data_IF_453094472675
#
_entry.id   IF_453094472675
#
_cell.length_a   1.000
_cell.length_b   1.000
_cell.length_c   1.000
_cell.angle_alpha   90.00
_cell.angle_beta   90.00
_cell.angle_gamma   90.00
#
_symmetry.space_group_name_H-M   'P 1'
#
loop_
_entity.id
_entity.type
_entity.pdbx_description
1 polymer ?
#
# COMPACT_ATOMS: atom_id res chain seq x y z
N UNK A 1 6.28 -2.51 21.80
CA UNK A 1 6.85 -0.97 21.84
C UNK A 1 6.34 -0.06 20.75
N UNK A 2 5.05 0.71 20.74
CA UNK A 2 5.09 1.15 19.40
C UNK A 2 5.80 2.20 18.42
N UNK A 3 6.08 1.18 16.91
CA UNK A 3 6.76 1.85 16.11
C UNK A 3 6.26 2.81 15.26
N UNK A 4 6.19 4.10 14.50
CA UNK A 4 5.64 4.53 13.57
C UNK A 4 5.94 4.32 12.36
N UNK A 5 7.31 3.54 12.25
CA UNK A 5 7.62 2.72 11.05
C UNK A 5 6.50 1.59 10.72
N UNK A 6 6.05 1.46 11.71
CA UNK A 6 5.28 0.00 11.42
C UNK A 6 3.59 1.02 11.53
N UNK A 7 3.16 2.06 11.79
CA UNK A 7 1.89 2.60 12.25
C UNK A 7 1.48 2.46 13.27
N UNK A 8 2.36 2.63 14.22
CA UNK A 8 2.33 2.50 15.72
C UNK A 8 1.70 0.80 16.57
N UNK A 9 2.28 -0.12 15.23
CA UNK A 9 2.21 -1.96 15.82
C UNK A 9 3.33 -2.08 16.33
N UNK A 10 3.73 -3.16 16.96
CA UNK A 10 4.62 -3.77 17.48
C UNK A 10 5.50 -4.38 16.02
N UNK A 11 6.64 -4.51 15.82
CA UNK A 11 7.71 -4.95 14.77
C UNK A 11 7.50 -6.26 14.98
N UNK A 12 7.07 -7.34 13.82
CA UNK A 12 7.00 -8.41 13.53
C UNK A 12 8.28 -9.30 14.14
N UNK A 13 8.03 -10.44 14.82
CA UNK A 13 8.78 -10.71 15.33
C UNK A 13 10.58 -11.25 14.34
N UNK A 14 9.38 -11.91 13.38
CA UNK A 14 10.96 -11.91 12.12
C UNK A 14 11.80 -10.99 11.74
N UNK A 15 11.41 -9.94 12.32
CA UNK A 15 12.11 -8.87 11.45
C UNK A 15 12.99 -8.26 13.00
N UNK A 16 12.66 -8.65 14.05
CA UNK A 16 13.42 -8.66 14.98
C UNK A 16 14.64 -9.57 15.28
N UNK A 17 14.37 -10.94 14.70
CA UNK A 17 15.04 -11.85 14.99
C UNK A 17 16.22 -11.38 13.86
N UNK A 18 15.79 -10.95 12.83
CA UNK A 18 16.81 -10.42 11.75
C UNK A 18 17.70 -9.49 11.79
N UNK A 19 17.53 -8.14 12.61
CA UNK A 19 17.93 -7.07 13.00
C UNK A 19 19.50 -7.41 13.70
N UNK A 20 19.55 -8.56 14.86
CA UNK A 20 20.81 -8.94 15.09
C UNK A 20 21.83 -9.70 13.89
N UNK A 21 21.22 -9.82 12.41
CA UNK A 21 22.02 -10.55 11.56
C UNK A 21 22.32 -9.23 10.21
N UNK A 22 21.45 -7.83 10.40
CA UNK A 22 21.45 -6.36 10.07
C UNK A 22 23.16 -6.04 10.55
N UNK A 23 23.11 -6.23 12.40
CA UNK A 23 23.99 -5.41 12.65
C UNK A 23 25.34 -6.14 12.60
N UNK A 24 25.90 -7.48 12.28
CA UNK A 24 26.98 -8.31 11.63
C UNK A 24 27.73 -7.34 10.44
N UNK A 25 26.83 -6.90 9.75
CA UNK A 25 27.41 -6.21 8.10
C UNK A 25 28.05 -4.76 8.74
N UNK A 26 29.20 -4.21 7.78
CA UNK A 26 29.37 -2.89 8.12
C UNK A 26 28.49 -1.76 7.43
N UNK A 27 28.63 -0.62 8.34
CA UNK A 27 27.55 0.24 7.72
C UNK A 27 27.84 0.62 6.42
N UNK A 28 29.03 0.67 5.63
CA UNK A 28 28.86 0.80 4.39
C UNK A 28 28.48 -0.33 3.38
N UNK A 29 28.58 -1.33 3.53
CA UNK A 29 28.27 -2.73 2.83
C UNK A 29 26.58 -2.77 3.39
N UNK A 30 25.64 -2.44 4.58
CA UNK A 30 24.46 -2.13 5.13
C UNK A 30 23.52 -1.15 3.70
N UNK A 31 24.80 0.01 3.93
CA UNK A 31 24.01 1.23 2.55
C UNK A 31 23.97 1.11 1.18
N UNK A 32 25.06 0.00 0.76
CA UNK A 32 25.09 -0.51 -0.91
C UNK A 32 23.69 -1.33 -0.58
N UNK A 33 22.95 -2.29 -0.19
CA UNK A 33 22.19 -3.00 0.21
C UNK A 33 21.39 -2.53 0.07
N UNK A 34 20.93 -1.45 0.54
CA UNK A 34 19.46 -0.87 0.73
C UNK A 34 19.75 0.16 -0.10
N UNK A 35 21.00 0.70 -1.24
CA UNK A 35 20.40 1.25 -2.24
C UNK A 35 19.94 -0.18 -3.72
N UNK A 36 20.51 -0.43 -2.99
CA UNK A 36 20.33 -2.04 -3.90
C UNK A 36 18.79 -2.30 -3.96
N UNK A 37 18.71 -2.66 -2.65
CA UNK A 37 16.64 -2.70 -2.20
C UNK A 37 16.07 -1.81 -2.85
N UNK A 38 16.46 -0.71 -2.37
CA UNK A 38 15.76 0.91 -3.27
C UNK A 38 15.57 0.51 -4.67
N UNK A 39 16.47 0.18 -5.49
CA UNK A 39 16.09 -0.40 -7.10
C UNK A 39 14.97 -1.20 -7.07
N UNK A 40 15.22 -2.41 -6.08
CA UNK A 40 13.93 -3.90 -6.53
C UNK A 40 13.14 -3.12 -6.48
N UNK A 41 12.47 -2.23 -5.09
CA UNK A 41 11.36 -1.36 -4.95
C UNK A 41 10.95 -0.21 -5.80
N UNK A 42 11.78 0.12 -6.72
CA UNK A 42 11.44 0.92 -7.83
C UNK A 42 11.39 0.09 -9.10
N UNK A 43 11.46 -1.36 -9.12
CA UNK A 43 10.75 -1.90 -10.49
C UNK A 43 11.86 -2.46 -11.03
N UNK A 44 13.87 -1.85 -10.68
CA UNK A 44 14.33 -2.10 -11.91
C UNK A 44 15.18 -3.42 -11.39
N UNK A 45 14.76 -4.16 -10.44
CA UNK A 45 15.47 -5.75 -10.32
C UNK A 45 16.74 -5.55 -9.15
N UNK A 46 16.31 -6.60 -8.42
CA UNK A 46 17.81 -7.22 -7.76
C UNK A 46 19.00 -7.71 -8.99
N UNK A 47 19.99 -6.72 -8.08
CA UNK A 47 21.80 -7.40 -8.98
C UNK A 47 21.65 -8.55 -8.04
N UNK A 48 21.30 -9.95 -7.96
CA UNK A 48 21.02 -10.74 -6.51
C UNK A 48 23.33 -10.99 -6.81
N UNK A 49 23.54 -11.18 -7.58
CA UNK A 49 25.41 -11.13 -8.05
C UNK A 49 26.06 -10.37 -7.01
N UNK A 50 25.61 -8.50 -7.15
CA UNK A 50 26.14 -7.87 -6.66
C UNK A 50 25.80 -7.94 -5.24
N UNK A 51 24.30 -8.13 -4.83
CA UNK A 51 24.11 -8.49 -2.99
C UNK A 51 25.13 -9.66 -2.72
N UNK A 52 24.69 -10.78 -3.14
CA UNK A 52 25.70 -12.15 -2.87
C UNK A 52 27.26 -11.63 -2.64
N UNK A 53 28.22 -10.98 -3.27
CA UNK A 53 29.18 -9.86 -3.51
C UNK A 53 29.13 -9.33 -2.31
N UNK A 54 28.88 -8.68 -1.84
CA UNK A 54 28.95 -7.77 -0.53
C UNK A 54 28.62 -8.64 0.64
N UNK A 55 27.52 -9.52 0.40
CA UNK A 55 27.46 -10.25 1.78
C UNK A 55 28.64 -11.90 2.28
N UNK A 56 29.58 -11.64 1.14
CA UNK A 56 30.29 -12.94 0.82
C UNK A 56 31.47 -12.56 2.18
N UNK A 57 31.29 -11.31 2.44
CA UNK A 57 32.59 -11.57 3.33
C UNK A 57 31.88 -11.34 4.79
N UNK A 58 30.57 -11.17 5.20
CA UNK A 58 30.09 -11.92 6.39
C UNK A 58 29.55 -12.83 6.57
N UNK A 59 29.82 -14.04 5.79
CA UNK A 59 29.54 -15.70 6.23
C UNK A 59 28.11 -15.77 5.90
N UNK A 60 27.44 -14.84 5.22
CA UNK A 60 26.16 -14.86 5.02
C UNK A 60 25.64 -15.97 4.16
N UNK A 61 24.64 -16.81 4.70
CA UNK A 61 23.82 -18.04 3.78
C UNK A 61 23.34 -17.34 2.37
N UNK A 62 22.57 -18.29 1.87
CA UNK A 62 21.49 -17.86 0.74
C UNK A 62 20.00 -17.21 1.33
N UNK A 63 20.14 -18.07 2.83
CA UNK A 63 18.90 -17.43 3.50
C UNK A 63 19.42 -16.17 4.43
N UNK A 64 20.11 -16.00 4.92
CA UNK A 64 20.38 -14.77 5.28
C UNK A 64 20.60 -13.64 4.42
N UNK A 65 21.11 -13.64 3.39
CA UNK A 65 21.28 -12.50 2.29
C UNK A 65 19.30 -12.18 1.83
N UNK A 66 18.29 -13.60 1.48
CA UNK A 66 17.33 -13.06 1.54
C UNK A 66 16.60 -12.45 2.96
N UNK A 67 16.64 -12.74 3.93
CA UNK A 67 16.06 -12.47 4.73
C UNK A 67 16.54 -11.04 5.36
N UNK A 68 17.88 -10.50 5.32
CA UNK A 68 18.39 -9.05 5.21
C UNK A 68 17.73 -8.38 3.85
N UNK A 69 17.39 -9.14 2.40
CA UNK A 69 16.78 -8.04 1.54
C UNK A 69 15.23 -7.93 2.37
N UNK A 70 14.66 -8.91 2.17
CA UNK A 70 13.28 -8.68 3.23
C UNK A 70 12.90 -7.79 4.18
N UNK A 71 14.13 -7.55 5.36
CA UNK A 71 13.87 -6.66 6.14
C UNK A 71 13.88 -5.28 5.56
N UNK A 72 15.32 -5.21 4.99
CA UNK A 72 15.18 -3.62 4.41
C UNK A 72 14.27 -3.76 3.75
N UNK A 73 13.86 -4.18 3.08
CA UNK A 73 12.65 -3.99 2.18
C UNK A 73 11.20 -3.81 2.92
N UNK A 74 10.97 -4.38 4.19
CA UNK A 74 10.16 -4.21 4.89
C UNK A 74 9.93 -2.72 5.38
N UNK A 75 11.36 -2.31 5.91
CA UNK A 75 11.83 -1.41 6.51
C UNK A 75 11.12 0.24 6.00
N UNK A 76 12.12 0.17 5.02
CA UNK A 76 11.69 1.20 3.77
C UNK A 76 10.80 1.27 3.32
N UNK A 77 10.04 -0.04 2.95
CA UNK A 77 8.35 0.11 2.48
C UNK A 77 7.49 0.88 3.52
N UNK A 78 7.71 -0.18 4.78
CA UNK A 78 6.90 0.31 6.00
C UNK A 78 6.83 1.74 6.12
N UNK A 79 8.32 2.13 6.18
CA UNK A 79 8.49 4.05 6.74
C UNK A 79 7.99 4.40 5.78
N UNK A 80 8.17 4.36 4.19
CA UNK A 80 7.67 5.22 3.25
C UNK A 80 6.36 4.93 3.07
N UNK A 81 5.13 4.03 3.28
CA UNK A 81 3.90 4.01 3.75
C UNK A 81 3.35 4.77 4.92
N UNK A 82 4.37 5.03 5.68
CA UNK A 82 3.69 5.82 7.08
C UNK A 82 4.06 7.25 7.08
N UNK A 83 5.10 7.47 5.98
CA UNK A 83 5.69 8.91 5.35
C UNK A 83 6.29 9.55 6.88
N UNK A 84 7.51 8.47 7.47
CA UNK A 84 8.12 8.71 9.18
C UNK A 84 9.36 9.35 8.57
N UNK A 85 9.89 10.39 9.04
CA UNK A 85 11.04 11.58 8.70
C UNK A 85 12.42 10.52 9.36
N UNK A 86 13.23 11.03 8.74
CA UNK A 86 14.68 10.54 8.89
C UNK A 86 15.06 10.43 10.50
N UNK A 87 14.05 11.09 11.03
CA UNK A 87 14.97 11.30 12.61
C UNK A 87 14.40 10.37 13.48
N UNK A 88 12.69 10.38 13.26
CA UNK A 88 11.92 8.97 14.06
C UNK A 88 12.82 7.54 13.53
N UNK A 89 12.86 7.75 12.11
CA UNK A 89 13.01 6.35 11.81
C UNK A 89 14.71 5.95 12.17
N UNK A 90 15.58 6.55 12.74
CA UNK A 90 16.63 6.27 13.16
C UNK A 90 16.98 5.98 14.57
N UNK A 91 15.74 6.89 15.43
CA UNK A 91 15.33 6.28 16.85
C UNK A 91 14.95 5.05 16.97
N UNK A 92 13.97 4.72 15.93
CA UNK A 92 13.14 3.74 16.02
C UNK A 92 14.28 2.56 15.94
N UNK A 93 14.93 2.58 15.09
CA UNK A 93 16.11 1.62 14.26
C UNK A 93 17.30 1.37 15.66
N UNK A 94 17.53 2.47 15.89
CA UNK A 94 18.75 2.22 17.30
C UNK A 94 17.78 1.70 18.56
N UNK A 95 16.80 1.90 18.84
CA UNK A 95 15.81 1.17 19.85
C UNK A 95 15.70 -0.55 19.22
N UNK A 96 15.35 -0.89 17.87
CA UNK A 96 15.65 -2.22 17.42
C UNK A 96 16.80 -3.13 18.02
N UNK A 97 17.81 -2.12 18.24
CA UNK A 97 19.58 -2.74 18.62
C UNK A 97 19.89 -2.50 17.28
N UNK A 98 19.89 -1.74 16.41
CA UNK A 98 21.16 -1.63 15.37
C UNK A 98 21.86 -0.48 15.82
N UNK A 99 23.20 -0.32 15.23
CA UNK A 99 24.07 0.32 15.63
C UNK A 99 23.60 2.01 15.09
N UNK A 100 24.20 2.89 15.71
CA UNK A 100 23.77 4.36 15.04
C UNK A 100 24.47 4.96 14.14
N UNK A 101 25.43 4.17 13.71
CA UNK A 101 26.11 4.15 12.50
C UNK A 101 25.16 3.68 11.50
N UNK A 102 24.71 2.44 11.49
CA UNK A 102 24.08 1.92 10.36
C UNK A 102 22.22 2.58 10.25
N UNK A 103 21.60 3.15 11.84
CA UNK A 103 20.40 3.81 11.76
C UNK A 103 20.96 5.12 10.85
N UNK A 104 22.10 5.66 10.67
CA UNK A 104 22.20 7.04 10.10
C UNK A 104 22.45 7.07 8.89
N UNK A 105 23.04 5.64 8.66
CA UNK A 105 23.78 5.48 7.25
C UNK A 105 22.12 4.82 5.83
N UNK A 106 21.41 4.27 6.77
CA UNK A 106 19.98 3.78 6.51
C UNK A 106 19.07 4.84 5.97
N UNK A 107 19.12 5.83 7.04
CA UNK A 107 18.05 7.27 6.87
C UNK A 107 18.28 7.97 6.02
N UNK A 108 19.93 7.86 5.32
CA UNK A 108 20.01 8.90 4.51
C UNK A 108 19.82 8.15 2.98
N UNK A 109 19.97 6.91 2.97
CA UNK A 109 19.89 6.47 1.52
C UNK A 109 17.57 6.99 1.46
N UNK A 110 17.29 6.33 2.43
CA UNK A 110 15.93 6.43 2.62
C UNK A 110 15.26 7.95 2.48
N UNK A 111 15.97 8.89 3.03
CA UNK A 111 15.36 10.42 2.50
C UNK A 111 15.64 10.45 1.20
N UNK A 112 16.95 10.35 0.59
CA UNK A 112 17.20 10.47 -0.83
C UNK A 112 16.12 9.83 -1.64
N UNK A 113 15.63 8.44 -1.38
CA UNK A 113 14.78 8.07 -2.25
C UNK A 113 13.40 8.02 -1.80
N UNK A 114 13.23 8.59 -1.39
CA UNK A 114 11.43 8.69 -0.11
C UNK A 114 11.14 8.65 -1.27
N UNK A 115 10.66 10.25 -2.24
CA UNK A 115 9.46 11.09 -2.92
C UNK A 115 9.75 9.67 -3.71
N UNK A 116 10.50 9.33 -5.15
CA UNK A 116 10.44 7.92 -5.73
C UNK A 116 9.16 7.06 -5.16
N UNK A 117 10.03 6.70 -4.28
CA UNK A 117 9.67 5.21 -3.32
C UNK A 117 7.98 5.40 -3.16
N UNK A 118 7.19 6.75 -2.64
CA UNK A 118 6.36 6.85 -2.14
C UNK A 118 5.64 7.01 -3.53
N UNK A 119 6.03 8.02 -4.74
CA UNK A 119 5.20 7.92 -5.96
C UNK A 119 5.02 6.02 -6.49
N UNK A 120 5.88 5.33 -6.53
CA UNK A 120 5.97 3.80 -6.65
C UNK A 120 4.94 3.31 -5.81
N UNK A 121 5.00 3.35 -4.35
CA UNK A 121 3.94 2.62 -3.70
C UNK A 121 2.83 3.21 -3.47
N UNK A 122 2.63 4.05 -4.21
CA UNK A 122 1.37 4.96 -4.45
C UNK A 122 0.86 4.19 -5.66
N UNK A 123 2.04 4.09 -6.95
CA UNK A 123 1.41 3.82 -7.92
C UNK A 123 0.94 1.69 -8.29
N UNK A 124 1.60 1.32 -7.31
CA UNK A 124 1.42 0.31 -7.00
C UNK A 124 0.39 -0.19 -5.84
N UNK A 125 0.05 0.53 -5.03
CA UNK A 125 -0.89 0.54 -4.02
C UNK A 125 -2.30 0.30 -4.80
N UNK A 126 -2.85 -0.75 -4.22
CA UNK A 126 -4.47 -1.02 -4.58
C UNK A 126 -5.35 0.00 -4.86
N UNK A 127 -5.72 0.85 -6.11
CA UNK A 127 -6.08 1.56 -6.05
C UNK A 127 -7.64 1.28 -6.43
N UNK A 128 -8.03 2.33 -5.39
CA UNK A 128 -9.99 1.87 -5.03
C UNK A 128 -10.74 2.62 -6.48
N UNK A 129 -11.39 1.52 -7.20
CA UNK A 129 -11.86 2.21 -8.14
C UNK A 129 -12.57 3.29 -7.72
N UNK A 130 -12.56 4.44 -9.04
CA UNK A 130 -13.13 5.36 -8.60
C UNK A 130 -14.36 6.14 -9.43
N UNK A 131 -15.64 6.24 -8.60
CA UNK A 131 -16.65 7.13 -9.70
C UNK A 131 -16.26 8.15 -10.40
N UNK A 132 -16.47 7.88 -11.63
CA UNK A 132 -15.71 9.03 -12.42
C UNK A 132 -17.60 10.09 -12.49
N UNK A 133 -18.59 9.56 -13.02
CA UNK A 133 -20.07 10.23 -13.33
C UNK A 133 -21.21 8.52 -12.53
N UNK A 134 -21.93 9.73 -12.88
CA UNK A 134 -23.59 8.80 -12.39
C UNK A 134 -24.44 9.32 -13.70
N UNK A 135 -25.43 8.21 -14.10
CA UNK A 135 -25.79 8.56 -14.58
C UNK A 135 -26.68 7.79 -14.28
N UNK A 136 -28.69 8.24 -14.62
CA UNK A 136 -29.37 7.82 -13.85
C UNK A 136 -30.62 7.79 -15.12
N UNK A 137 -31.60 7.12 -14.74
CA UNK A 137 -33.22 7.36 -15.52
C UNK A 137 -34.00 6.22 -14.87
N UNK A 138 -35.71 7.04 -14.82
CA UNK A 138 -36.30 6.07 -14.52
C UNK A 138 -37.46 5.60 -15.40
N UNK A 139 -37.94 4.64 -15.40
CA UNK A 139 -38.63 3.89 -16.73
C UNK A 139 -39.81 3.26 -15.63
N UNK A 140 -40.74 3.45 -16.45
CA UNK A 140 -42.46 2.85 -15.64
C UNK A 140 -42.87 2.02 -16.35
N UNK A 141 -42.97 0.84 -16.18
CA UNK A 141 -43.21 -0.66 -16.56
C UNK A 141 -44.97 -0.80 -16.32
N UNK A 142 -45.45 -0.71 -17.88
CA UNK A 142 -47.09 -0.72 -18.02
C UNK A 142 -47.54 -1.85 -18.02
N UNK A 143 -46.90 -3.04 -18.38
CA UNK A 143 -47.49 -4.37 -18.57
C UNK A 143 -46.11 -5.71 -18.97
N UNK A 144 -46.44 -6.47 -18.44
CA UNK A 144 -45.40 -7.36 -18.52
C UNK A 144 -45.89 -8.95 -19.65
N UNK A 145 -45.12 -9.80 -19.87
CA UNK A 145 -45.67 -10.63 -21.09
C UNK A 145 -46.02 -11.69 -19.95
N UNK A 146 -45.88 -11.62 -18.59
CA UNK A 146 -46.79 -12.69 -17.78
C UNK A 146 -47.52 -12.01 -17.07
N UNK A 147 -48.11 -10.94 -17.27
CA UNK A 147 -48.97 -9.80 -16.14
C UNK A 147 -49.49 -8.82 -17.04
N UNK A 148 -50.74 -9.06 -17.27
CA UNK A 148 -51.57 -7.37 -18.24
C UNK A 148 -51.30 -5.70 -17.49
N UNK A 149 -51.31 -6.00 -15.97
CA UNK A 149 -51.12 -4.59 -15.45
C UNK A 149 -49.70 -4.88 -13.99
N UNK A 150 -48.85 -4.41 -14.37
CA UNK A 150 -48.03 -4.40 -13.17
C UNK A 150 -47.57 -3.26 -12.59
N UNK A 151 -47.43 -1.93 -13.52
CA UNK A 151 -47.76 -0.27 -12.65
C UNK A 151 -46.56 0.09 -11.86
N UNK A 152 -45.08 -0.92 -11.98
CA UNK A 152 -44.20 -0.46 -11.26
C UNK A 152 -43.21 0.72 -11.80
N UNK A 153 -42.76 1.00 -10.71
CA UNK A 153 -41.25 2.10 -11.12
C UNK A 153 -39.98 1.56 -11.27
N UNK A 154 -39.46 1.18 -12.16
CA UNK A 154 -37.86 0.79 -12.09
C UNK A 154 -36.74 2.20 -12.66
N UNK A 155 -35.80 1.95 -11.50
CA UNK A 155 -34.58 2.81 -11.64
C UNK A 155 -33.64 2.66 -12.53
N UNK A 156 -33.34 2.98 -13.29
CA UNK A 156 -31.52 1.98 -13.97
C UNK A 156 -30.99 3.33 -13.74
N UNK A 157 -30.01 2.84 -13.02
CA UNK A 157 -28.64 3.44 -12.54
C UNK A 157 -27.26 3.19 -13.80
N UNK A 158 -26.05 3.57 -13.59
CA UNK A 158 -25.33 3.78 -14.95
C UNK A 158 -24.02 4.30 -14.27
N UNK A 159 -23.08 3.64 -14.02
CA UNK A 159 -21.69 4.32 -12.71
C UNK A 159 -20.84 4.25 -13.53
N UNK A 160 -20.17 5.37 -13.86
CA UNK A 160 -18.48 5.28 -14.88
C UNK A 160 -17.65 5.46 -14.08
N UNK A 161 -16.91 4.33 -13.66
CA UNK A 161 -16.20 3.17 -13.00
C UNK A 161 -14.41 3.81 -13.06
N UNK A 162 -13.45 4.06 -13.38
CA UNK A 162 -11.94 4.06 -13.95
C UNK A 162 -11.43 3.82 -12.81
N UNK A 163 -10.86 2.27 -13.14
CA UNK A 163 -9.71 1.33 -12.49
C UNK A 163 -8.61 2.41 -11.56
N UNK A 164 -8.34 3.77 -12.39
CA UNK A 164 -7.09 3.86 -11.71
C UNK A 164 -7.12 5.74 -12.16
N UNK A 165 -6.11 6.12 -11.94
CA UNK A 165 -6.25 7.59 -12.67
C UNK A 165 -5.43 7.17 -13.98
N UNK A 166 -6.36 8.12 -14.64
CA UNK A 166 -5.50 7.78 -16.59
C UNK A 166 -5.81 6.62 -17.23
N UNK A 167 -7.06 5.29 -16.27
CA UNK A 167 -7.63 4.64 -16.96
C UNK A 167 -8.75 4.42 -17.63
N UNK A 168 -8.99 3.83 -18.80
CA UNK A 168 -10.25 3.76 -19.72
C UNK A 168 -11.39 3.59 -18.17
N UNK A 169 -12.59 4.52 -18.69
CA UNK A 169 -13.96 4.49 -17.85
C UNK A 169 -15.00 2.95 -18.64
N UNK A 170 -15.19 2.49 -16.94
CA UNK A 170 -16.07 1.27 -17.78
C UNK A 170 -17.29 1.42 -17.17
N UNK A 171 -18.16 1.37 -17.76
CA UNK A 171 -19.78 1.76 -17.31
C UNK A 171 -20.22 0.38 -16.49
N UNK A 172 -20.97 0.70 -15.53
CA UNK A 172 -21.81 -0.10 -14.54
C UNK A 172 -22.84 0.02 -14.50
N UNK A 173 -23.74 -0.79 -15.12
CA UNK A 173 -25.20 -0.66 -14.91
C UNK A 173 -26.38 -1.53 -14.33
N UNK A 174 -27.07 -0.77 -14.29
CA UNK A 174 -28.01 -1.81 -12.76
C UNK A 174 -29.07 -1.21 -12.80
N UNK A 175 -29.94 -2.35 -12.35
CA UNK A 175 -31.77 -1.55 -12.69
C UNK A 175 -32.36 -1.99 -10.87
N UNK A 176 -32.79 -1.48 -10.79
CA UNK A 176 -33.39 -1.43 -9.50
C UNK A 176 -34.77 -0.96 -9.50
N UNK A 177 -35.64 -2.15 -8.38
CA UNK A 177 -36.91 -1.56 -8.06
C UNK A 177 -36.62 -0.21 -6.70
N UNK A 178 -38.09 0.83 -6.45
CA UNK A 178 -38.09 1.57 -5.73
C UNK A 178 -37.62 1.30 -4.05
N UNK A 179 -38.45 0.45 -3.79
CA UNK A 179 -37.41 -0.01 -2.58
C UNK A 179 -36.32 -0.55 -2.44
N UNK A 180 -35.39 -1.04 -3.59
CA UNK A 180 -34.35 -1.36 -3.61
C UNK A 180 -33.31 -0.19 -3.65
N UNK A 181 -33.57 0.70 -4.29
CA UNK A 181 -33.32 2.08 -4.60
C UNK A 181 -32.95 2.86 -2.98
N UNK A 182 -34.36 2.73 -2.04
CA UNK A 182 -34.21 3.57 -1.15
C UNK A 182 -33.73 2.75 -0.26
N UNK A 183 -33.00 1.35 -0.21
CA UNK A 183 -32.14 0.58 0.88
C UNK A 183 -30.90 1.72 0.34
N UNK A 184 -30.51 1.02 -0.91
CA UNK A 184 -29.24 1.63 -1.08
C UNK A 184 -29.17 3.39 -0.83
N UNK A 185 -29.55 4.07 -1.14
CA UNK A 185 -29.84 5.35 -0.64
C UNK A 185 -29.71 5.75 0.68
N UNK A 186 -29.99 4.59 1.45
CA UNK A 186 -30.17 4.70 3.26
C UNK A 186 -28.60 4.29 3.65
N UNK A 187 -28.18 3.31 3.06
CA UNK A 187 -27.15 2.46 3.36
C UNK A 187 -25.31 3.76 2.73
N UNK A 188 -25.89 4.28 1.68
CA UNK A 188 -24.37 5.04 1.43
C UNK A 188 -24.62 6.19 2.03
N UNK A 189 -25.82 7.35 2.95
CA UNK A 189 -26.17 8.14 3.48
C UNK A 189 -25.32 7.53 5.14
N UNK A 190 -25.43 6.31 5.17
CA UNK A 190 -24.66 5.77 6.75
C UNK A 190 -23.44 5.89 6.49
N UNK A 191 -22.77 4.78 5.12
CA UNK A 191 -21.68 5.19 5.05
C UNK A 191 -20.68 6.32 4.81
N UNK A 192 -21.67 7.80 4.35
CA UNK A 192 -21.14 8.82 4.42
C UNK A 192 -20.97 9.84 5.39
N UNK A 193 -21.86 9.09 6.77
CA UNK A 193 -22.16 9.72 8.04
C UNK A 193 -20.82 9.06 8.50
N UNK A 194 -20.49 8.07 8.50
CA UNK A 194 -19.61 7.32 9.30
C UNK A 194 -17.67 7.73 8.73
N UNK A 195 -17.73 8.17 7.59
CA UNK A 195 -16.86 8.47 6.65
C UNK A 195 -16.04 9.97 7.52
N UNK A 196 -17.76 11.09 7.26
CA UNK A 196 -17.44 12.60 7.63
C UNK A 196 -16.72 12.50 9.20
N UNK A 197 -17.20 11.46 10.14
CA UNK A 197 -17.21 11.20 11.70
C UNK A 197 -15.16 10.85 12.04
N UNK A 198 -14.61 9.97 10.62
CA UNK A 198 -13.22 10.26 10.55
C UNK A 198 -12.14 11.06 10.35
N UNK A 199 -12.57 12.07 9.50
CA UNK A 199 -11.92 12.89 8.96
C UNK A 199 -11.85 14.68 10.37
#
# INVERSE_FOLDING_TARGET
>A
QRFRFCGDLDCPDWVLAEISTLAKISSVKLRLLCSQVLKELLGQGIDYEKTLKLTADARFESGDVKATVAVLSFILSSAAKHSVDGESLSSELQQLGLPKEHAASLCRCYEEKQSPLQEHLRACSLRVNRLAGVGWRVDYTLSSSLLRSVEEPMVHLRLEVAAASGAPVQPVAMSLSADKFQVLLAELKQAQTLMSSLG
#
